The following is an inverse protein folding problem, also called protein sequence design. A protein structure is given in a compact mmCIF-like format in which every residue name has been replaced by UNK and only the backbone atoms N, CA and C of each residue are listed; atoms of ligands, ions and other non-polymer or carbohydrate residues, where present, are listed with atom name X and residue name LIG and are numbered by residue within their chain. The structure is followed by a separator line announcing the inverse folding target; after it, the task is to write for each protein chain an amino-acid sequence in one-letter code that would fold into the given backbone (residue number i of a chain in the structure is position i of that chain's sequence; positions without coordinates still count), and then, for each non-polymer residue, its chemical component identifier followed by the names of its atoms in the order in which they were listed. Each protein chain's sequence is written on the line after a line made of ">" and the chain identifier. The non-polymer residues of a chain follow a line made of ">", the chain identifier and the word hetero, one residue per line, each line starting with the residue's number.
data_IF_609414237157
#
_entry.id   IF_609414237157
#
_cell.length_a   1.000
_cell.length_b   1.000
_cell.length_c   1.000
_cell.angle_alpha   90.00
_cell.angle_beta   90.00
_cell.angle_gamma   90.00
#
_symmetry.space_group_name_H-M   'P 1'
#
loop_
_entity.id
_entity.type
_entity.pdbx_description
1 polymer ?
#
# COMPACT_ATOMS: atom_id res chain seq x y z
N UNK A 1 22.23 -19.32 39.35
CA UNK A 1 21.89 -18.36 40.31
C UNK A 1 23.05 -17.11 39.75
N UNK A 2 23.96 -17.51 38.85
CA UNK A 2 24.75 -16.07 38.06
C UNK A 2 24.50 -15.10 37.71
N UNK A 3 23.53 -15.81 36.60
CA UNK A 3 22.62 -15.11 35.54
C UNK A 3 22.03 -13.70 36.24
N UNK A 4 20.88 -14.54 36.86
CA UNK A 4 19.68 -13.67 37.76
C UNK A 4 20.86 -12.26 38.53
N UNK A 5 21.88 -12.97 39.51
CA UNK A 5 22.71 -11.64 39.64
C UNK A 5 23.02 -10.81 39.22
N UNK A 6 23.40 -11.45 37.97
CA UNK A 6 24.16 -10.24 36.72
C UNK A 6 23.16 -9.17 36.55
N UNK A 7 21.83 -9.99 35.70
CA UNK A 7 20.70 -8.41 35.45
C UNK A 7 20.48 -7.86 36.67
N UNK A 8 20.41 -8.08 37.55
CA UNK A 8 19.70 -7.45 38.89
C UNK A 8 20.59 -6.27 39.16
N UNK A 9 22.07 -6.55 39.41
CA UNK A 9 23.33 -5.39 39.67
C UNK A 9 23.21 -4.80 38.52
N UNK A 10 22.97 -4.73 36.92
CA UNK A 10 23.26 -4.31 36.02
C UNK A 10 22.09 -3.37 35.04
N UNK A 11 20.78 -3.86 35.99
CA UNK A 11 19.71 -3.59 35.06
C UNK A 11 19.44 -2.57 34.38
N UNK A 12 20.03 -1.26 35.16
CA UNK A 12 20.02 -0.04 34.64
C UNK A 12 20.31 0.68 33.31
N UNK A 13 22.14 0.00 33.35
CA UNK A 13 22.69 0.17 31.84
C UNK A 13 22.15 -0.97 30.76
N UNK A 14 21.60 -1.80 31.30
CA UNK A 14 21.12 -2.95 30.55
C UNK A 14 19.98 -2.32 29.82
N UNK A 15 18.79 -1.96 30.69
CA UNK A 15 18.00 -1.15 30.08
C UNK A 15 18.31 0.35 29.07
N UNK A 16 19.18 1.16 29.32
CA UNK A 16 19.82 2.39 29.31
C UNK A 16 20.42 1.71 27.44
N UNK A 17 21.00 0.65 27.71
CA UNK A 17 21.80 0.52 25.99
C UNK A 17 20.95 -0.06 25.18
N UNK A 18 19.34 -0.61 25.66
CA UNK A 18 18.81 -1.57 24.56
C UNK A 18 17.80 -0.12 24.29
N UNK A 19 17.20 1.30 25.00
CA UNK A 19 16.44 2.37 24.78
C UNK A 19 16.66 3.74 24.55
N UNK A 20 18.07 3.84 25.06
CA UNK A 20 18.69 5.35 24.55
C UNK A 20 18.87 4.55 22.92
N UNK A 21 18.62 6.26 22.53
CA UNK A 21 19.23 6.20 20.64
C UNK A 21 20.48 6.77 20.61
N UNK A 22 21.05 5.73 20.26
CA UNK A 22 22.98 6.61 19.70
C UNK A 22 22.94 7.75 19.00
N UNK A 23 23.95 8.89 19.20
CA UNK A 23 23.85 9.16 18.44
C UNK A 23 24.14 9.19 16.99
N UNK A 24 24.99 8.15 16.81
CA UNK A 24 25.00 8.00 15.09
C UNK A 24 24.26 6.60 14.68
N UNK A 25 23.16 7.24 13.71
CA UNK A 25 22.26 6.56 13.08
C UNK A 25 22.97 5.23 12.32
N UNK A 26 23.65 5.26 11.77
CA UNK A 26 24.62 4.27 10.83
C UNK A 26 24.98 3.42 11.50
N UNK A 27 25.18 3.43 13.11
CA UNK A 27 25.58 2.21 13.52
C UNK A 27 24.44 1.28 14.08
N UNK A 28 24.11 0.60 12.89
CA UNK A 28 22.97 -0.52 13.18
C UNK A 28 23.43 -1.43 14.30
N UNK A 29 24.80 -1.62 14.08
CA UNK A 29 25.56 -2.68 15.23
C UNK A 29 25.18 -2.71 16.97
N UNK A 30 24.79 -1.42 16.65
CA UNK A 30 24.17 -0.77 18.27
C UNK A 30 22.77 -1.97 19.33
N UNK A 31 23.24 -2.00 20.05
CA UNK A 31 21.77 -2.58 20.67
C UNK A 31 20.42 -1.62 20.79
N UNK A 32 20.28 -0.72 20.85
CA UNK A 32 19.20 -0.68 20.32
C UNK A 32 18.56 -0.25 19.39
N UNK A 33 20.01 -0.40 18.16
CA UNK A 33 18.84 -0.67 16.54
C UNK A 33 18.94 -2.05 16.92
N UNK A 34 19.47 -2.96 17.40
CA UNK A 34 19.02 -4.64 17.08
C UNK A 34 17.90 -5.22 17.83
N UNK A 35 17.92 -4.16 19.29
CA UNK A 35 16.41 -4.39 19.92
C UNK A 35 15.02 -4.03 19.59
N UNK A 36 15.54 -2.52 18.86
CA UNK A 36 14.22 -2.10 18.47
C UNK A 36 13.44 -2.73 16.83
N UNK A 37 14.37 -3.03 16.03
CA UNK A 37 14.16 -4.00 14.88
C UNK A 37 13.74 -5.21 15.66
N UNK A 38 14.40 -5.74 16.28
CA UNK A 38 13.32 -7.14 16.54
C UNK A 38 11.64 -7.29 17.38
N UNK A 39 11.28 -6.08 17.30
CA UNK A 39 9.84 -5.48 17.98
C UNK A 39 9.53 -5.17 16.61
N UNK A 40 9.99 -4.72 15.19
CA UNK A 40 9.28 -5.02 13.70
C UNK A 40 9.44 -6.27 13.08
N UNK A 41 10.17 -7.39 13.84
CA UNK A 41 9.89 -8.54 13.13
C UNK A 41 8.41 -9.11 13.12
N UNK A 42 7.83 -8.89 14.27
CA UNK A 42 6.05 -9.69 13.65
C UNK A 42 5.38 -8.94 13.06
N UNK A 43 5.24 -7.98 13.33
CA UNK A 43 4.44 -6.52 12.66
C UNK A 43 4.87 -6.82 10.98
N UNK A 44 6.10 -6.85 10.39
CA UNK A 44 6.26 -7.17 9.22
C UNK A 44 5.59 -8.64 8.71
N UNK A 45 5.69 -9.81 9.58
CA UNK A 45 5.43 -10.80 9.38
C UNK A 45 3.60 -11.08 9.49
N UNK A 46 3.03 -10.09 10.24
CA UNK A 46 1.78 -10.59 10.17
C UNK A 46 1.30 -9.45 8.69
N UNK A 47 1.92 -8.45 8.85
CA UNK A 47 1.67 -7.83 7.42
C UNK A 47 1.54 -8.80 6.21
N UNK A 48 2.81 -9.58 6.13
CA UNK A 48 3.32 -10.47 4.58
C UNK A 48 1.92 -11.24 4.72
N UNK A 49 1.81 -12.15 5.72
CA UNK A 49 0.33 -13.00 5.84
C UNK A 49 -0.85 -12.19 5.49
N UNK A 50 -1.55 -11.18 5.88
CA UNK A 50 -2.68 -10.57 5.98
C UNK A 50 -2.75 -9.98 4.34
N UNK A 51 -1.88 -9.86 3.59
CA UNK A 51 -1.18 -9.23 2.75
C UNK A 51 -1.44 -10.33 1.20
N UNK A 52 -0.89 -11.32 1.62
CA UNK A 52 -0.98 -12.39 0.98
C UNK A 52 -2.65 -13.24 0.55
N UNK A 53 -3.30 -12.93 1.67
CA UNK A 53 -4.48 -13.38 2.14
C UNK A 53 -5.50 -12.26 1.28
N UNK A 54 -5.32 -11.53 1.20
CA UNK A 54 -5.60 -10.38 0.26
C UNK A 54 -5.63 -10.75 -1.22
N UNK A 55 -4.64 -10.75 -1.90
CA UNK A 55 -4.44 -10.49 -3.03
C UNK A 55 -4.96 -11.93 -3.37
N UNK A 56 -5.25 -13.23 -2.66
CA UNK A 56 -6.03 -14.12 -3.41
C UNK A 56 -8.05 -13.62 -3.51
N UNK A 57 -8.02 -12.53 -3.39
CA UNK A 57 -9.51 -12.09 -3.26
C UNK A 57 -9.79 -11.30 -4.05
N UNK A 58 -11.09 -11.51 -5.15
CA UNK A 58 -11.66 -10.67 -5.62
C UNK A 58 -11.40 -9.19 -5.34
N UNK A 59 -11.47 -7.83 -5.87
CA UNK A 59 -11.60 -6.43 -5.20
C UNK A 59 -12.94 -6.54 -4.94
N UNK A 60 -14.10 -6.77 -5.16
CA UNK A 60 -15.37 -6.80 -5.37
C UNK A 60 -15.96 -7.49 -3.75
N UNK A 61 -14.38 -8.13 -3.47
CA UNK A 61 -14.75 -9.32 -1.83
C UNK A 61 -13.81 -8.14 -0.82
N UNK A 62 -13.62 -7.61 -1.56
CA UNK A 62 -12.35 -7.06 -0.58
C UNK A 62 -12.60 -5.96 0.18
N UNK A 63 -13.63 -5.32 -0.62
CA UNK A 63 -14.03 -3.69 0.06
C UNK A 63 -15.20 -3.91 1.34
N UNK A 64 -15.96 -4.83 0.90
CA UNK A 64 -16.97 -5.25 2.18
C UNK A 64 -16.00 -6.45 3.28
N UNK A 65 -14.79 -6.79 3.23
CA UNK A 65 -14.07 -7.11 4.19
C UNK A 65 -13.54 -6.67 5.29
N UNK A 66 -14.43 -6.21 6.32
CA UNK A 66 -13.35 -5.77 7.78
C UNK A 66 -12.40 -6.20 8.08
N UNK A 67 -11.94 -7.75 7.44
CA UNK A 67 -10.43 -7.67 7.88
C UNK A 67 -8.92 -7.29 6.82
N UNK A 68 -9.47 -6.47 5.92
CA UNK A 68 -8.46 -5.77 4.76
C UNK A 68 -8.15 -4.48 5.60
N UNK A 69 -9.03 -3.78 6.32
CA UNK A 69 -9.03 -2.27 7.13
C UNK A 69 -8.15 -2.85 8.27
N UNK A 70 -7.74 -4.11 8.78
CA UNK A 70 -6.95 -4.73 9.62
C UNK A 70 -5.09 -4.33 9.09
N UNK A 71 -4.97 -4.78 7.75
CA UNK A 71 -3.99 -4.63 6.72
C UNK A 71 -3.99 -3.09 6.46
N UNK A 72 -4.70 -2.51 6.92
CA UNK A 72 -4.49 -0.93 5.89
C UNK A 72 -3.72 -0.40 7.53
N UNK A 73 -4.61 -0.60 8.37
CA UNK A 73 -3.98 -0.24 9.75
C UNK A 73 -2.78 -0.64 10.36
N UNK A 74 -2.34 -1.61 10.19
CA UNK A 74 -0.96 -1.85 9.92
C UNK A 74 0.04 -1.36 9.24
N UNK A 75 0.12 -0.88 7.67
CA UNK A 75 0.56 0.04 7.62
C UNK A 75 1.13 1.66 7.88
N UNK A 76 0.59 1.71 8.88
CA UNK A 76 1.05 3.09 9.60
C UNK A 76 2.14 2.68 10.98
N UNK A 77 1.73 1.63 11.21
CA UNK A 77 2.77 0.72 12.41
C UNK A 77 4.11 0.57 11.53
N UNK A 78 3.82 -0.31 9.93
CA UNK A 78 5.04 -0.72 9.66
C UNK A 78 5.55 0.92 9.06
N UNK A 79 5.13 2.34 8.97
CA UNK A 79 5.77 2.92 8.78
C UNK A 79 6.78 3.75 9.43
N UNK A 80 6.06 3.65 10.90
CA UNK A 80 6.98 3.61 12.13
C UNK A 80 8.21 3.14 12.26
N UNK A 81 7.83 1.11 12.02
CA UNK A 81 9.40 0.48 11.85
C UNK A 81 10.10 0.75 10.80
N UNK A 82 9.72 1.56 9.53
CA UNK A 82 10.49 1.52 8.48
C UNK A 82 11.60 2.53 8.64
N UNK A 83 11.31 3.73 9.73
CA UNK A 83 12.07 4.62 10.00
C UNK A 83 13.50 5.20 9.59
N UNK A 84 13.46 3.72 10.33
CA UNK A 84 15.48 3.66 10.77
C UNK A 84 16.19 2.92 9.68
N UNK A 85 17.22 3.10 9.16
CA UNK A 85 17.81 2.37 7.95
C UNK A 85 18.25 1.13 8.98
N UNK A 86 18.50 1.13 10.00
CA UNK A 86 18.96 -0.44 10.96
C UNK A 86 18.14 -1.36 10.75
N UNK A 87 17.07 -0.79 10.68
CA UNK A 87 15.66 -1.99 10.88
C UNK A 87 15.27 -2.37 9.16
N UNK A 88 15.44 -1.70 8.53
CA UNK A 88 15.13 -2.27 7.44
C UNK A 88 15.36 -1.59 5.80
N UNK A 89 16.03 -2.10 5.00
CA UNK A 89 16.98 -1.72 4.08
C UNK A 89 15.94 -0.70 3.28
N UNK A 90 16.22 0.25 2.31
CA UNK A 90 16.10 1.37 1.53
C UNK A 90 14.62 0.45 0.79
N UNK A 91 14.97 -0.70 -0.13
CA UNK A 91 14.07 -1.45 -1.05
C UNK A 91 13.23 -1.97 -0.05
N UNK A 92 13.12 -2.93 0.73
CA UNK A 92 12.37 -3.03 1.72
C UNK A 92 11.33 -2.15 2.09
N UNK A 93 11.76 -1.05 2.53
CA UNK A 93 11.17 0.08 2.91
C UNK A 93 9.90 0.39 1.78
N UNK A 94 10.32 0.67 0.79
CA UNK A 94 10.08 1.06 0.02
C UNK A 94 9.24 0.01 -0.83
N UNK A 95 9.37 -1.23 -0.86
CA UNK A 95 8.57 -2.62 -1.39
C UNK A 95 6.86 -2.33 -0.19
N UNK A 96 7.58 -2.16 1.22
CA UNK A 96 6.15 -1.77 2.19
C UNK A 96 5.36 -0.57 1.93
N UNK A 97 5.99 0.32 1.27
CA UNK A 97 5.16 1.60 1.02
C UNK A 97 4.30 1.23 0.19
N UNK A 98 4.96 0.55 -1.11
CA UNK A 98 4.17 0.36 -2.53
C UNK A 98 3.00 -0.53 -2.26
N UNK A 99 3.36 -1.67 -1.46
CA UNK A 99 2.11 -2.67 -0.83
C UNK A 99 1.63 -1.91 0.24
N UNK A 100 1.81 -0.92 0.92
CA UNK A 100 0.83 -0.34 1.54
C UNK A 100 -0.17 0.60 0.33
N UNK A 101 0.66 1.23 -0.29
CA UNK A 101 -0.48 1.84 -0.93
C UNK A 101 -1.24 1.20 -2.23
N UNK A 102 -1.27 0.30 -2.24
CA UNK A 102 -1.86 -1.33 -3.33
C UNK A 102 -2.97 -1.97 -2.46
N UNK A 103 -2.96 -2.05 -1.37
CA UNK A 103 -3.93 -2.50 -0.08
C UNK A 103 -4.45 -1.32 0.13
N UNK A 104 -4.58 0.06 0.08
CA UNK A 104 -5.43 1.15 0.26
C UNK A 104 -6.34 1.58 -0.94
N UNK A 105 -5.68 1.18 -2.11
CA UNK A 105 -6.21 1.61 -3.32
C UNK A 105 -7.35 0.12 -3.05
N UNK A 106 -6.92 -1.39 -2.94
CA UNK A 106 -8.09 -2.09 -3.05
C UNK A 106 -9.29 -1.73 -1.98
N UNK A 107 -9.03 -1.22 -1.31
CA UNK A 107 -10.52 -0.82 -0.41
C UNK A 107 -11.12 0.67 -0.56
N UNK A 108 -10.45 1.35 -1.77
CA UNK A 108 -10.94 3.10 -2.11
C UNK A 108 -12.35 2.79 -3.07
N UNK A 109 -13.22 3.84 -2.30
CA UNK A 109 -13.96 4.52 -3.04
C UNK A 109 -13.87 4.27 -4.72
N UNK A 110 -12.54 4.99 -4.94
CA UNK A 110 -11.87 5.19 -6.54
C UNK A 110 -11.99 3.99 -7.25
N UNK A 111 -11.23 2.77 -6.48
CA UNK A 111 -11.01 1.59 -7.19
C UNK A 111 -12.68 1.29 -7.41
N UNK A 112 -13.08 1.00 -6.21
CA UNK A 112 -14.91 0.57 -6.31
C UNK A 112 -15.57 1.32 -7.55
N UNK A 113 -15.15 2.46 -7.66
CA UNK A 113 -15.81 3.33 -9.21
C UNK A 113 -15.70 2.79 -10.29
N UNK A 114 -13.90 2.78 -10.70
CA UNK A 114 -13.54 2.25 -11.21
C UNK A 114 -14.41 0.85 -12.17
N UNK A 115 -14.36 -0.21 -10.49
CA UNK A 115 -15.04 -1.74 -11.13
C UNK A 115 -16.34 -1.45 -11.63
N UNK A 116 -17.02 -0.72 -10.87
CA UNK A 116 -18.72 -0.41 -11.62
C UNK A 116 -18.94 0.35 -12.47
N UNK A 117 -18.04 1.15 -13.31
CA UNK A 117 -18.02 1.84 -14.57
C UNK A 117 -17.20 0.61 -15.51
N UNK A 118 -16.54 -0.56 -15.27
CA UNK A 118 -16.24 -1.40 -16.39
C UNK A 118 -17.31 -2.35 -16.19
N UNK A 119 -18.41 -2.36 -15.38
CA UNK A 119 -19.25 -3.54 -15.60
C UNK A 119 -20.75 -2.97 -16.07
N UNK A 120 -20.69 -1.60 -15.58
CA UNK A 120 -21.86 -1.17 -16.33
C UNK A 120 -21.55 0.55 -16.48
N UNK A 121 -20.69 0.45 -17.99
CA UNK A 121 -20.48 1.58 -18.29
C UNK A 121 -21.37 2.63 -18.72
N UNK A 122 -21.29 4.10 -18.63
CA UNK A 122 -21.90 5.16 -18.55
C UNK A 122 -22.22 5.53 -20.76
N UNK A 123 -23.08 5.72 -20.34
CA UNK A 123 -23.70 5.81 -22.01
C UNK A 123 -22.80 6.73 -22.71
N UNK A 124 -22.17 7.53 -23.68
CA UNK A 124 -21.06 8.04 -24.32
C UNK A 124 -21.95 9.30 -24.71
N UNK A 125 -23.24 9.14 -24.71
CA UNK A 125 -24.01 10.31 -24.99
C UNK A 125 -23.84 11.46 -24.06
N UNK A 126 -24.10 10.85 -22.92
CA UNK A 126 -24.07 11.57 -21.58
C UNK A 126 -22.69 12.71 -21.24
N UNK A 127 -21.39 12.48 -22.06
CA UNK A 127 -20.05 13.02 -21.61
C UNK A 127 -19.61 13.31 -22.64
N UNK A 128 -19.51 14.63 -23.01
CA UNK A 128 -18.86 14.85 -24.44
C UNK A 128 -17.62 14.83 -24.30
N UNK A 129 -16.50 14.16 -23.37
CA UNK A 129 -15.53 14.17 -23.04
C UNK A 129 -15.33 13.03 -24.01
N UNK A 130 -15.91 11.77 -24.32
CA UNK A 130 -15.59 10.58 -24.55
C UNK A 130 -15.76 10.44 -26.17
N UNK A 131 -15.49 11.56 -26.98
CA UNK A 131 -15.44 12.07 -28.16
C UNK A 131 -16.56 10.61 -29.30
N UNK A 132 -17.16 10.47 -28.40
CA UNK A 132 -18.31 9.49 -28.61
C UNK A 132 -18.10 7.82 -29.47
N UNK A 133 -17.01 7.19 -28.73
CA UNK A 133 -16.40 6.07 -29.12
C UNK A 133 -16.61 5.57 -27.79
N UNK A 134 -17.00 4.16 -27.73
CA UNK A 134 -17.66 3.20 -26.69
C UNK A 134 -16.23 2.58 -26.07
N UNK A 135 -15.37 2.83 -26.58
CA UNK A 135 -14.25 1.96 -26.35
C UNK A 135 -12.89 3.02 -25.58
N UNK A 136 -13.48 4.13 -25.76
CA UNK A 136 -12.61 4.89 -24.69
C UNK A 136 -12.87 4.84 -23.54
N UNK A 137 -14.13 4.33 -22.77
CA UNK A 137 -14.45 3.94 -21.81
C UNK A 137 -13.46 2.98 -21.12
N UNK A 138 -13.57 2.06 -22.07
CA UNK A 138 -12.53 0.61 -21.98
C UNK A 138 -10.67 0.94 -21.67
N UNK A 139 -10.48 2.26 -22.37
CA UNK A 139 -9.19 2.56 -22.05
C UNK A 139 -8.96 3.22 -20.59
N UNK A 140 -8.66 2.18 -19.69
CA UNK A 140 -8.23 2.90 -18.49
C UNK A 140 -7.43 3.52 -18.53
N UNK A 141 -5.94 3.11 -18.84
CA UNK A 141 -4.79 4.04 -19.03
C UNK A 141 -5.05 5.50 -19.21
N UNK A 142 -5.52 5.36 -20.27
CA UNK A 142 -6.15 7.06 -21.47
C UNK A 142 -6.95 7.73 -20.12
N UNK A 143 -8.01 7.01 -19.87
CA UNK A 143 -8.95 7.61 -18.89
C UNK A 143 -8.57 8.01 -17.51
N UNK A 144 -7.57 7.27 -17.11
CA UNK A 144 -6.64 7.80 -15.86
C UNK A 144 -5.57 8.75 -15.81
N UNK A 145 -4.57 9.22 -17.66
CA UNK A 145 -3.78 9.90 -17.67
C UNK A 145 -3.97 11.35 -18.51
N UNK A 146 -4.85 10.70 -19.92
CA UNK A 146 -4.94 12.11 -20.69
C UNK A 146 -6.36 12.25 -20.34
N UNK A 147 -7.01 11.69 -20.61
CA UNK A 147 -8.47 12.02 -20.14
C UNK A 147 -9.14 12.32 -18.36
N UNK A 148 -8.03 12.93 -17.92
CA UNK A 148 -8.09 12.88 -16.06
C UNK A 148 -9.58 13.65 -15.86
N UNK A 149 -9.86 14.62 -16.42
CA UNK A 149 -11.19 15.59 -16.08
C UNK A 149 -12.24 14.81 -16.30
N UNK A 150 -12.34 14.11 -17.72
CA UNK A 150 -13.59 13.32 -18.04
C UNK A 150 -13.85 12.46 -17.31
N UNK A 151 -12.87 11.65 -16.66
CA UNK A 151 -12.74 10.50 -15.66
C UNK A 151 -13.29 11.00 -14.22
N UNK A 152 -12.88 12.00 -13.80
CA UNK A 152 -13.00 12.75 -12.28
C UNK A 152 -14.16 12.76 -12.70
N UNK A 153 -15.12 13.52 -13.58
CA UNK A 153 -16.42 13.70 -13.88
C UNK A 153 -17.37 12.84 -13.62
N UNK A 154 -17.29 11.43 -14.65
CA UNK A 154 -17.78 10.42 -14.53
C UNK A 154 -17.72 9.40 -13.33
N UNK A 155 -16.71 9.85 -12.81
CA UNK A 155 -17.01 9.23 -11.16
C UNK A 155 -17.24 9.91 -10.24
N UNK A 156 -17.34 11.07 -10.60
CA UNK A 156 -18.00 11.82 -9.67
C UNK A 156 -19.72 11.78 -9.66
N UNK A 157 -20.37 11.19 -10.76
CA UNK A 157 -21.31 11.38 -11.42
C UNK A 157 -22.70 10.15 -10.74
N UNK A 158 -21.18 8.77 -11.61
CA UNK A 158 -21.37 7.24 -11.05
C UNK A 158 -21.42 7.20 -9.55
N UNK A 159 -20.81 7.56 -8.79
CA UNK A 159 -19.87 6.91 -7.44
C UNK A 159 -19.81 8.31 -6.46
N UNK A 160 -20.29 9.51 -6.89
CA UNK A 160 -19.88 10.40 -5.68
C UNK A 160 -18.68 10.83 -5.43
N UNK A 161 -18.85 12.40 -4.78
CA UNK A 161 -17.34 12.91 -4.54
C UNK A 161 -16.21 11.88 -4.09
N UNK A 162 -17.13 10.93 -3.26
CA UNK A 162 -15.42 10.23 -2.66
C UNK A 162 -14.66 9.77 -2.73
N UNK A 163 -15.53 9.43 -4.57
CA UNK A 163 -14.53 7.92 -5.66
C UNK A 163 -13.48 9.10 -6.48
N UNK A 164 -13.31 10.44 -6.12
CA UNK A 164 -12.36 11.31 -6.69
C UNK A 164 -11.48 11.92 -5.42
N UNK A 165 -11.63 11.33 -4.27
CA UNK A 165 -10.37 11.86 -3.72
C UNK A 165 -9.25 11.00 -4.23
N UNK A 166 -8.24 11.85 -3.67
CA UNK A 166 -6.85 11.35 -4.05
C UNK A 166 -6.78 11.08 -5.34
N UNK A 167 -7.31 11.05 -6.59
CA UNK A 167 -7.76 10.61 -7.55
C UNK A 167 -6.28 10.56 -8.26
N UNK A 168 -5.10 11.66 -7.83
CA UNK A 168 -4.11 11.39 -8.93
C UNK A 168 -3.30 10.50 -8.19
N UNK A 169 -3.47 10.35 -7.16
CA UNK A 169 -2.78 9.13 -6.57
C UNK A 169 -2.72 7.87 -6.80
N UNK A 170 -4.32 7.72 -6.37
CA UNK A 170 -4.94 6.11 -6.64
C UNK A 170 -4.70 5.96 -8.53
N UNK A 171 -4.90 6.69 -9.33
CA UNK A 171 -4.89 6.63 -10.94
C UNK A 171 -3.31 6.30 -10.88
N UNK A 172 -2.11 6.82 -10.41
CA UNK A 172 -0.83 6.81 -10.23
C UNK A 172 -0.66 4.91 -10.12
N UNK A 173 -0.98 4.60 -9.03
CA UNK A 173 -0.85 3.38 -8.79
C UNK A 173 -1.32 2.40 -9.66
N UNK A 174 -3.00 2.41 -9.88
CA UNK A 174 -3.29 1.98 -10.64
C UNK A 174 -2.72 1.60 -12.24
N UNK A 175 -1.74 2.94 -12.65
CA UNK A 175 -1.74 2.83 -13.95
C UNK A 175 -0.36 2.05 -13.71
N UNK A 176 0.41 2.09 -12.48
CA UNK A 176 1.71 1.44 -12.68
C UNK A 176 1.74 0.24 -12.58
N UNK A 177 0.41 -0.57 -11.80
CA UNK A 177 0.27 -2.21 -11.33
C UNK A 177 -0.38 -2.63 -12.95
N UNK A 178 -1.13 -1.95 -13.62
CA UNK A 178 -1.39 -2.41 -15.38
C UNK A 178 -0.33 -2.56 -16.51
N UNK A 179 0.99 -1.61 -15.75
CA UNK A 179 1.86 -1.49 -16.56
C UNK A 179 2.39 -3.12 -16.32
N UNK A 180 2.66 -2.47 -14.89
CA UNK A 180 3.57 -4.37 -14.34
C UNK A 180 2.81 -5.63 -14.87
N UNK A 181 2.17 -5.96 -14.99
CA UNK A 181 0.73 -6.87 -15.90
C UNK A 181 1.42 -7.25 -17.14
N UNK A 182 1.32 -6.18 -17.73
CA UNK A 182 2.03 -5.82 -19.52
C UNK A 182 3.40 -6.89 -19.19
N UNK A 183 3.93 -6.22 -18.58
CA UNK A 183 5.45 -6.91 -18.65
C UNK A 183 5.55 -7.78 -18.65
N UNK A 184 5.13 -8.24 -17.39
CA UNK A 184 4.89 -10.04 -16.93
C UNK A 184 4.03 -10.96 -18.01
N UNK A 185 3.00 -10.60 -18.76
CA UNK A 185 2.66 -11.25 -20.00
C UNK A 185 3.66 -11.45 -20.78
N UNK A 186 4.08 -10.27 -21.22
CA UNK A 186 5.13 -10.50 -22.20
C UNK A 186 6.60 -11.50 -22.35
N UNK A 187 6.67 -11.48 -20.59
CA UNK A 187 8.04 -12.44 -20.63
C UNK A 187 7.89 -14.26 -20.85
N UNK A 188 6.40 -14.35 -20.98
CA UNK A 188 5.76 -15.52 -20.55
C UNK A 188 5.70 -16.32 -22.38
N UNK A 189 6.14 -15.43 -23.27
CA UNK A 189 5.98 -16.05 -24.60
C UNK A 189 7.57 -15.98 -25.46
N UNK A 190 8.52 -16.31 -24.42
CA UNK A 190 9.72 -16.60 -24.64
C UNK A 190 10.20 -17.87 -24.38
#
# INVERSE_FOLDING_TARGET
>A
MTEYTYLSKNYDQIVDRLTKKPDNETACDEYYYKYNGLKCDPIVKEFLVQKLESTLRPASILFKNTEIWKTVNMCDKLKSCSTSVCYMSETERNSIIDDCDEIRLGVSDFLFCIEKISINPPEVSEYPCLDGSPNEIHNTVEMLTGKKICMKQIMKDYCGEKAIVDFDKNAGIMVKALKDDDEKDNDLIL
#
